data_IF_839854489938
#
_entry.id   IF_839854489938
#
_cell.length_a   1.000
_cell.length_b   1.000
_cell.length_c   1.000
_cell.angle_alpha   90.00
_cell.angle_beta   90.00
_cell.angle_gamma   90.00
#
_symmetry.space_group_name_H-M   'P 1'
#
loop_
_entity.id
_entity.type
_entity.pdbx_description
1 polymer ?
#
# COMPACT_ATOMS: atom_id res chain seq x y z
N UNK A 1 4.26 -26.29 -17.56
CA UNK A 1 2.83 -27.12 -17.20
C UNK A 1 2.42 -26.20 -15.87
N UNK A 2 3.32 -26.30 -14.97
CA UNK A 2 2.79 -25.76 -13.78
C UNK A 2 2.58 -24.28 -14.44
N UNK A 3 3.14 -23.22 -14.72
CA UNK A 3 2.66 -22.17 -14.87
C UNK A 3 1.90 -21.51 -15.91
N UNK A 4 1.53 -22.77 -16.83
CA UNK A 4 0.48 -22.74 -17.71
C UNK A 4 -0.72 -22.89 -17.11
N UNK A 5 -1.04 -23.25 -15.88
CA UNK A 5 -1.89 -23.82 -15.18
C UNK A 5 -2.28 -22.07 -14.33
N UNK A 6 -1.49 -22.11 -13.47
CA UNK A 6 -1.68 -20.63 -13.10
C UNK A 6 -2.04 -19.22 -13.78
N UNK A 7 -1.57 -19.49 -15.08
CA UNK A 7 -2.06 -18.49 -16.17
C UNK A 7 -3.45 -18.71 -16.61
N UNK A 8 -3.69 -19.99 -16.76
CA UNK A 8 -5.07 -20.29 -17.03
C UNK A 8 -5.81 -20.15 -16.03
N UNK A 9 -5.60 -19.91 -14.69
CA UNK A 9 -6.68 -19.85 -13.34
C UNK A 9 -6.86 -18.26 -12.97
N UNK A 10 -5.57 -17.50 -13.68
CA UNK A 10 -5.56 -16.05 -12.89
C UNK A 10 -6.48 -15.52 -14.55
N UNK A 11 -6.46 -15.83 -15.65
CA UNK A 11 -7.15 -15.69 -16.58
C UNK A 11 -8.89 -15.65 -16.52
N UNK A 12 -9.28 -17.00 -15.80
CA UNK A 12 -10.65 -16.98 -15.48
C UNK A 12 -10.81 -16.20 -14.20
N UNK A 13 -10.16 -16.16 -12.92
CA UNK A 13 -10.25 -15.18 -11.82
C UNK A 13 -10.30 -13.77 -12.73
N UNK A 14 -9.64 -13.53 -13.51
CA UNK A 14 -9.48 -11.73 -14.04
C UNK A 14 -10.93 -11.83 -14.85
N UNK A 15 -11.33 -12.83 -15.07
CA UNK A 15 -13.01 -12.80 -16.05
C UNK A 15 -14.00 -12.86 -15.87
N UNK A 16 -13.92 -13.73 -14.37
CA UNK A 16 -15.03 -13.67 -13.19
C UNK A 16 -14.93 -12.49 -12.51
N UNK A 17 -14.02 -11.75 -12.20
CA UNK A 17 -13.86 -10.29 -11.12
C UNK A 17 -14.79 -9.10 -12.33
N UNK A 18 -14.42 -9.50 -13.74
CA UNK A 18 -14.98 -8.63 -14.78
C UNK A 18 -16.15 -8.56 -14.44
N UNK A 19 -16.79 -9.88 -14.52
CA UNK A 19 -17.89 -10.22 -14.54
C UNK A 19 -19.15 -10.01 -13.18
N UNK A 20 -18.25 -10.43 -12.24
CA UNK A 20 -18.50 -10.12 -10.90
C UNK A 20 -18.84 -8.26 -10.51
N UNK A 21 -18.08 -7.69 -11.07
CA UNK A 21 -18.56 -6.10 -10.58
C UNK A 21 -19.85 -5.67 -11.18
N UNK A 22 -19.91 -5.51 -12.74
CA UNK A 22 -21.58 -5.46 -12.90
C UNK A 22 -22.55 -6.31 -11.65
N UNK A 23 -22.92 -7.07 -11.54
CA UNK A 23 -23.75 -7.64 -10.83
C UNK A 23 -23.63 -6.83 -9.17
N UNK A 24 -22.58 -6.47 -8.60
CA UNK A 24 -21.92 -5.60 -7.35
C UNK A 24 -22.58 -4.47 -7.73
N UNK A 25 -22.65 -3.94 -8.93
CA UNK A 25 -22.34 -2.46 -8.77
C UNK A 25 -24.33 -2.30 -8.95
N UNK A 26 -24.76 -3.26 -9.63
CA UNK A 26 -27.19 -3.54 -9.88
C UNK A 26 -26.84 -3.82 -8.15
N UNK A 27 -26.09 -4.47 -7.55
CA UNK A 27 -26.51 -4.84 -6.02
C UNK A 27 -26.47 -3.08 -5.05
N UNK A 28 -25.35 -2.43 -5.15
CA UNK A 28 -25.27 -1.14 -5.02
C UNK A 28 -26.36 -0.66 -5.26
N UNK A 29 -26.89 -0.30 -6.44
CA UNK A 29 -27.82 0.87 -6.85
C UNK A 29 -29.06 0.02 -6.25
N UNK A 30 -29.69 -1.20 -5.57
CA UNK A 30 -30.99 -1.37 -5.30
C UNK A 30 -30.35 -1.35 -3.72
N UNK A 31 -29.38 -1.35 -3.05
CA UNK A 31 -29.09 -1.08 -1.50
C UNK A 31 -29.70 0.22 -1.48
N UNK A 32 -28.94 1.17 -2.35
CA UNK A 32 -28.87 2.57 -2.40
C UNK A 32 -30.57 2.98 -2.44
N UNK A 33 -31.66 2.46 -2.80
CA UNK A 33 -33.17 2.39 -2.41
C UNK A 33 -33.62 1.71 -1.48
N UNK A 34 -32.83 1.18 -0.45
CA UNK A 34 -33.86 0.87 0.71
C UNK A 34 -33.69 1.70 1.72
N UNK A 35 -34.93 1.93 1.90
CA UNK A 35 -35.25 3.37 3.43
C UNK A 35 -34.96 3.24 4.72
N UNK A 36 -34.57 1.80 5.21
CA UNK A 36 -34.51 1.34 6.45
C UNK A 36 -32.74 1.16 6.18
N UNK A 37 -32.18 2.36 7.12
CA UNK A 37 -30.87 2.70 7.27
C UNK A 37 -29.96 1.86 7.44
N UNK A 38 -30.51 0.65 8.77
CA UNK A 38 -29.87 -0.09 9.42
C UNK A 38 -29.65 -1.01 8.43
N UNK A 39 -30.35 -1.68 7.82
CA UNK A 39 -30.04 -2.86 6.73
C UNK A 39 -29.45 -2.17 5.85
N UNK A 40 -29.57 -1.03 5.17
CA UNK A 40 -28.80 -0.35 4.09
C UNK A 40 -27.86 -0.28 4.09
N UNK A 41 -27.11 -0.17 5.29
CA UNK A 41 -25.72 -0.45 6.03
C UNK A 41 -25.41 -2.14 6.20
N UNK A 42 -25.84 -2.53 6.71
CA UNK A 42 -25.46 -4.17 6.64
C UNK A 42 -24.77 -4.46 5.33
N UNK A 43 -26.17 -4.26 4.06
CA UNK A 43 -25.56 -5.03 3.09
C UNK A 43 -24.88 -4.31 2.11
N UNK A 44 -25.09 -2.82 2.23
CA UNK A 44 -23.25 -2.23 1.82
C UNK A 44 -21.97 -2.73 2.22
N UNK A 45 -21.81 -3.12 3.36
CA UNK A 45 -20.81 -3.83 4.15
C UNK A 45 -20.59 -5.20 3.50
N UNK A 46 -21.38 -6.05 3.52
CA UNK A 46 -21.61 -7.11 3.22
C UNK A 46 -20.98 -7.15 0.93
N UNK A 47 -21.60 -6.15 0.60
CA UNK A 47 -20.97 -6.11 -0.64
C UNK A 47 -19.54 -5.77 -0.94
N UNK A 48 -19.13 -4.72 -0.09
CA UNK A 48 -18.06 -4.39 0.03
C UNK A 48 -16.74 -5.10 0.77
N UNK A 49 -17.33 -6.23 1.66
CA UNK A 49 -16.47 -7.32 1.81
C UNK A 49 -16.23 -8.26 0.57
N UNK A 50 -17.66 -8.51 0.33
CA UNK A 50 -17.34 -9.62 -1.00
C UNK A 50 -16.59 -9.04 -1.88
N UNK A 51 -16.20 -7.87 -2.57
CA UNK A 51 -15.84 -6.92 -3.40
C UNK A 51 -14.66 -7.16 -3.30
N UNK A 52 -13.76 -6.77 -1.98
CA UNK A 52 -13.00 -6.70 -1.49
C UNK A 52 -11.77 -8.26 -1.11
N UNK A 53 -13.05 -9.18 -0.80
CA UNK A 53 -12.36 -10.81 -1.03
C UNK A 53 -12.19 -11.04 -2.36
N UNK A 54 -12.74 -10.78 -3.73
CA UNK A 54 -12.70 -11.17 -4.68
C UNK A 54 -11.50 -10.48 -5.13
N UNK A 55 -11.41 -9.31 -5.12
CA UNK A 55 -10.14 -8.12 -5.24
C UNK A 55 -8.84 -9.00 -4.78
N UNK A 56 -8.71 -9.57 -3.52
CA UNK A 56 -7.72 -10.16 -2.81
C UNK A 56 -7.59 -11.14 -3.42
N UNK A 57 -8.02 -12.31 -3.92
CA UNK A 57 -8.02 -13.39 -4.64
C UNK A 57 -7.10 -13.60 -6.05
N UNK A 58 -7.58 -12.00 -6.77
CA UNK A 58 -7.07 -11.27 -8.06
C UNK A 58 -5.76 -11.42 -7.96
N UNK A 59 -5.86 -10.48 -6.49
CA UNK A 59 -3.98 -9.98 -6.18
C UNK A 59 -3.05 -10.76 -6.03
N UNK A 60 -3.79 -11.62 -5.30
CA UNK A 60 -2.64 -12.97 -4.88
C UNK A 60 -2.68 -13.70 -6.16
N UNK A 61 -3.49 -14.32 -6.87
CA UNK A 61 -2.82 -14.95 -8.29
C UNK A 61 -2.22 -14.21 -9.13
N UNK A 62 -2.31 -13.02 -9.07
CA UNK A 62 -1.57 -12.13 -10.24
C UNK A 62 -0.17 -12.01 -9.70
N UNK A 63 0.03 -12.08 -8.40
CA UNK A 63 1.35 -11.70 -7.88
C UNK A 63 2.29 -13.31 -7.78
N UNK A 64 1.22 -14.19 -7.78
CA UNK A 64 1.96 -15.42 -8.13
C UNK A 64 2.49 -15.83 -9.61
N UNK A 65 1.86 -15.39 -11.00
CA UNK A 65 2.29 -15.13 -12.03
C UNK A 65 2.79 -13.89 -12.59
N UNK A 66 3.16 -12.83 -11.57
CA UNK A 66 3.94 -11.58 -11.78
C UNK A 66 5.77 -12.76 -11.81
N UNK A 67 6.33 -12.42 -13.16
CA UNK A 67 7.37 -12.63 -13.52
C UNK A 67 8.40 -11.58 -13.49
N UNK A 68 7.99 -11.06 -12.05
CA UNK A 68 8.70 -9.77 -11.05
C UNK A 68 10.65 -10.58 -10.41
N UNK A 69 11.12 -9.98 -10.87
CA UNK A 69 12.64 -10.87 -10.37
C UNK A 69 12.90 -9.54 -8.88
N UNK A 70 13.44 -10.31 -7.74
CA UNK A 70 14.02 -9.99 -6.77
C UNK A 70 14.80 -9.11 -7.40
N UNK A 71 14.77 -7.82 -6.84
CA UNK A 71 15.92 -6.65 -6.66
C UNK A 71 16.42 -5.84 -5.97
N UNK A 72 17.45 -5.46 -5.77
CA UNK A 72 18.08 -4.59 -4.56
C UNK A 72 17.12 -3.33 -4.32
N UNK A 73 16.36 -2.65 -3.72
CA UNK A 73 15.91 -1.11 -3.55
C UNK A 73 15.57 -0.82 -2.11
N UNK A 74 15.63 0.44 -1.97
CA UNK A 74 15.65 0.71 -0.58
C UNK A 74 13.76 0.70 -0.07
N UNK A 75 13.72 0.08 0.96
CA UNK A 75 12.83 -0.42 1.27
C UNK A 75 12.32 0.56 2.26
N UNK A 76 12.97 1.88 2.43
CA UNK A 76 12.66 2.85 3.31
C UNK A 76 11.80 3.69 2.25
N UNK A 77 12.78 3.97 0.55
CA UNK A 77 12.17 4.86 -0.17
C UNK A 77 10.81 4.24 -0.76
N UNK A 78 10.78 2.93 -0.68
CA UNK A 78 9.13 2.63 -1.10
C UNK A 78 7.97 2.77 -0.08
N UNK A 79 8.25 2.66 0.97
CA UNK A 79 7.05 2.64 1.93
C UNK A 79 6.95 4.43 1.97
N UNK A 80 7.96 5.60 2.14
CA UNK A 80 8.05 6.67 1.98
C UNK A 80 6.58 6.79 0.83
N UNK A 81 7.47 6.57 -0.01
CA UNK A 81 6.36 6.95 -1.62
C UNK A 81 5.17 6.61 -1.36
N UNK A 82 4.55 5.51 -0.85
CA UNK A 82 3.39 4.79 -0.42
C UNK A 82 2.37 5.71 0.48
N UNK A 83 3.16 6.18 1.62
CA UNK A 83 2.69 6.78 2.73
C UNK A 83 2.41 8.02 2.37
N UNK A 84 3.32 8.77 1.21
CA UNK A 84 3.02 10.19 0.60
C UNK A 84 2.02 9.97 -0.17
N UNK A 85 1.91 9.06 -1.08
CA UNK A 85 0.63 8.27 -1.87
C UNK A 85 -0.79 8.87 -1.04
N UNK A 86 -0.36 8.08 0.44
CA UNK A 86 -2.13 8.11 1.08
C UNK A 86 -2.36 9.45 1.86
N UNK A 87 -1.49 10.44 1.97
CA UNK A 87 -1.59 11.72 2.83
C UNK A 87 -1.46 12.45 1.67
N UNK A 88 -1.59 12.72 0.72
CA UNK A 88 -1.92 13.07 -0.87
C UNK A 88 -3.85 13.17 -0.94
N UNK A 89 -3.89 11.88 -0.80
CA UNK A 89 -5.70 11.73 -0.73
C UNK A 89 -6.07 12.11 0.69
N UNK A 90 -5.25 12.46 1.49
CA UNK A 90 -6.00 13.24 2.97
C UNK A 90 -6.37 12.00 3.66
N UNK A 91 -5.31 10.93 3.62
CA UNK A 91 -6.01 9.53 4.57
C UNK A 91 -4.84 10.05 5.99
N UNK A 92 -5.64 9.57 7.02
CA UNK A 92 -4.35 9.42 8.32
C UNK A 92 -3.25 8.50 8.20
N UNK A 93 -2.57 8.81 7.98
CA UNK A 93 -1.24 7.38 7.61
C UNK A 93 -0.13 8.67 8.13
N UNK A 94 0.60 7.81 8.61
CA UNK A 94 1.83 8.13 9.24
C UNK A 94 3.20 7.07 9.14
N UNK A 95 3.97 7.84 8.69
CA UNK A 95 5.74 7.25 8.79
C UNK A 95 6.24 7.57 10.46
N UNK A 96 6.78 6.94 10.95
CA UNK A 96 7.16 6.80 12.73
C UNK A 96 8.89 6.85 12.01
N UNK A 97 9.98 7.60 12.43
CA UNK A 97 11.19 7.36 12.40
C UNK A 97 11.58 8.52 11.20
N UNK A 98 10.96 8.75 11.07
CA UNK A 98 11.48 10.63 10.10
C UNK A 98 11.20 11.67 11.18
N UNK A 99 12.59 12.80 11.54
CA UNK A 99 12.66 14.00 11.75
C UNK A 99 12.18 14.90 11.21
N UNK A 100 11.31 15.73 11.10
CA UNK A 100 11.26 16.18 9.95
C UNK A 100 11.47 17.13 9.41
N UNK A 101 12.26 16.74 8.18
CA UNK A 101 13.26 17.70 7.44
C UNK A 101 12.91 19.31 7.27
N UNK A 102 13.47 19.83 8.06
CA UNK A 102 13.05 21.55 8.05
C UNK A 102 14.38 21.44 6.96
N UNK A 103 13.83 21.84 5.70
CA UNK A 103 14.49 22.45 4.52
C UNK A 103 14.95 23.47 4.94
N UNK A 104 16.04 23.51 5.92
CA UNK A 104 16.72 25.44 5.76
C UNK A 104 16.73 26.24 4.11
N UNK A 105 16.03 25.86 3.31
CA UNK A 105 16.23 26.58 2.42
C UNK A 105 16.96 28.24 2.55
N UNK A 106 18.76 28.11 2.99
CA UNK A 106 19.37 29.18 3.07
C UNK A 106 20.52 28.58 2.55
N UNK A 107 20.63 28.73 1.39
CA UNK A 107 21.46 28.68 0.55
C UNK A 107 21.26 30.19 -0.85
N UNK A 108 22.26 30.83 -0.19
CA UNK A 108 22.63 32.47 -0.90
C UNK A 108 23.53 31.70 -2.04
N UNK A 109 22.68 31.75 -3.63
CA UNK A 109 23.57 31.80 -4.87
C UNK A 109 24.93 31.88 -5.12
N UNK A 110 25.08 32.74 -3.90
CA UNK A 110 26.54 32.87 -4.00
C UNK A 110 27.82 32.77 -2.96
N UNK A 111 27.45 31.57 -2.30
CA UNK A 111 28.32 30.70 -1.48
C UNK A 111 29.46 30.17 -1.99
N UNK A 112 31.16 30.28 -3.22
CA UNK A 112 31.66 29.61 -3.11
C UNK A 112 32.11 29.05 -2.89
N UNK A 113 32.07 28.47 -1.54
CA UNK A 113 32.78 27.22 -0.75
C UNK A 113 32.55 25.95 -1.35
N UNK A 114 33.31 25.45 -1.63
CA UNK A 114 33.26 23.65 -2.53
C UNK A 114 33.39 22.56 -1.54
N UNK A 115 33.59 23.27 0.17
CA UNK A 115 33.25 22.46 1.31
C UNK A 115 32.24 22.26 1.85
N UNK A 116 31.36 23.15 1.40
CA UNK A 116 29.37 22.69 2.09
C UNK A 116 28.91 22.45 0.90
N UNK A 117 29.84 21.18 -0.20
CA UNK A 117 28.41 20.23 -1.09
C UNK A 117 28.98 18.96 -0.15
N UNK A 118 29.51 18.51 0.59
CA UNK A 118 28.80 17.62 1.42
C UNK A 118 27.08 17.53 1.89
N UNK A 119 26.53 17.05 1.02
CA UNK A 119 24.92 16.04 1.11
C UNK A 119 25.51 15.49 2.45
N UNK A 120 25.59 15.92 3.27
CA UNK A 120 25.06 15.08 4.45
C UNK A 120 24.32 14.22 4.75
N UNK A 121 24.05 12.95 3.92
CA UNK A 121 23.45 11.76 3.40
C UNK A 121 23.45 11.50 5.20
N UNK A 122 24.03 11.69 6.28
CA UNK A 122 24.37 10.79 7.15
C UNK A 122 22.81 10.62 8.13
N UNK A 123 21.94 10.83 7.68
CA UNK A 123 20.00 10.58 8.74
C UNK A 123 19.10 9.76 7.96
N UNK A 124 19.56 9.40 5.82
CA UNK A 124 19.04 8.24 6.22
C UNK A 124 19.76 7.00 6.03
N UNK A 125 19.62 5.90 7.11
CA UNK A 125 19.52 4.33 7.64
C UNK A 125 18.87 3.93 5.54
N UNK A 126 19.67 3.84 4.57
CA UNK A 126 19.05 3.18 3.35
C UNK A 126 18.83 1.57 3.96
N UNK A 127 17.99 1.26 4.12
CA UNK A 127 17.61 0.10 4.35
C UNK A 127 17.17 -0.78 2.68
N UNK A 128 18.58 -1.23 2.47
CA UNK A 128 18.60 -1.90 1.17
C UNK A 128 18.10 -3.36 1.25
N UNK A 129 17.75 -4.14 0.35
CA UNK A 129 16.56 -5.49 0.61
C UNK A 129 16.80 -5.84 -0.44
N UNK A 130 16.51 -7.35 -0.80
CA UNK A 130 16.46 -7.91 -2.22
C UNK A 130 14.92 -8.21 -2.10
N UNK A 131 13.78 -8.17 -2.88
CA UNK A 131 12.44 -8.18 -2.66
C UNK A 131 12.14 -7.96 -4.36
N UNK A 132 10.69 -8.31 -4.43
CA UNK A 132 10.08 -7.99 -5.64
C UNK A 132 9.03 -6.51 -5.23
N UNK A 133 9.70 -5.78 -5.68
CA UNK A 133 9.40 -4.17 -5.39
C UNK A 133 7.35 -4.03 -5.71
N UNK A 134 6.88 -4.48 -6.91
CA UNK A 134 5.44 -4.53 -7.11
C UNK A 134 4.74 -5.62 -5.76
N UNK A 135 5.37 -6.97 -5.44
CA UNK A 135 4.53 -7.40 -4.69
C UNK A 135 4.49 -6.68 -3.13
N UNK A 136 5.65 -6.21 -3.05
CA UNK A 136 6.29 -5.22 -1.47
C UNK A 136 5.01 -4.07 -1.43
N UNK A 137 5.03 -3.46 -2.49
CA UNK A 137 4.12 -2.46 -2.83
C UNK A 137 2.45 -3.16 -2.05
N UNK A 138 2.26 -4.35 -2.87
CA UNK A 138 0.97 -4.38 -2.63
C UNK A 138 0.86 -5.06 -1.36
N UNK A 139 1.58 -6.02 -0.67
CA UNK A 139 1.89 -5.90 0.87
C UNK A 139 1.17 -4.91 1.63
N UNK A 140 2.34 -3.78 1.54
CA UNK A 140 2.35 -2.82 2.10
C UNK A 140 1.02 -1.93 2.31
N UNK A 141 0.43 -1.81 0.52
CA UNK A 141 -0.99 -1.10 0.56
C UNK A 141 -2.13 -2.07 1.60
N UNK A 142 -2.32 -3.27 1.13
CA UNK A 142 -3.22 -4.24 1.72
C UNK A 142 -3.41 -3.79 3.14
N UNK A 143 -2.01 -3.79 3.96
CA UNK A 143 -1.92 -4.07 5.37
C UNK A 143 -2.14 -2.27 5.82
N UNK A 144 -2.51 -1.08 5.13
CA UNK A 144 -2.45 0.40 5.54
C UNK A 144 -3.83 0.28 5.25
N UNK A 145 -4.43 -0.49 3.84
CA UNK A 145 -6.30 -0.23 3.74
C UNK A 145 -7.03 -1.11 4.91
N UNK A 146 -6.34 -2.02 5.84
CA UNK A 146 -6.90 -2.83 6.46
C UNK A 146 -6.89 -1.95 7.53
N UNK A 147 -5.67 -1.13 7.95
CA UNK A 147 -5.41 -0.75 9.32
C UNK A 147 -6.33 0.87 9.01
N UNK A 148 -6.77 1.43 8.19
CA UNK A 148 -7.62 2.19 7.59
C UNK A 148 -8.69 2.31 7.82
N UNK A 149 -9.51 0.88 7.32
CA UNK A 149 -10.67 0.28 7.35
C UNK A 149 -11.31 0.31 8.34
N UNK A 150 -10.52 -0.89 9.77
CA UNK A 150 -11.13 -0.87 10.97
C UNK A 150 -10.67 -0.22 11.94
N UNK A 151 -8.90 0.67 11.81
CA UNK A 151 -8.61 1.81 12.90
C UNK A 151 -8.85 3.38 12.86
N UNK A 152 -9.21 3.56 11.53
CA UNK A 152 -9.23 4.91 11.00
C UNK A 152 -8.17 5.76 10.92
N UNK A 153 -6.81 4.85 11.41
CA UNK A 153 -5.55 5.83 11.46
C UNK A 153 -4.51 4.48 10.83
N UNK A 154 -3.76 4.98 10.27
CA UNK A 154 -2.45 3.47 10.53
C UNK A 154 -1.32 4.54 10.38
N UNK A 155 -0.15 3.70 11.34
CA UNK A 155 0.66 3.97 12.14
C UNK A 155 1.91 3.25 11.16
N UNK A 156 2.77 3.61 10.81
CA UNK A 156 3.65 2.64 9.37
C UNK A 156 4.95 2.97 10.24
N UNK A 157 5.68 1.74 10.81
CA UNK A 157 6.94 2.21 11.42
C UNK A 157 8.22 1.18 10.74
N UNK A 158 9.20 1.55 10.38
CA UNK A 158 10.14 0.67 9.64
C UNK A 158 11.87 0.90 10.61
N UNK A 159 11.71 -0.68 10.96
CA UNK A 159 12.70 -0.47 11.78
C UNK A 159 13.66 -1.94 11.05
N UNK A 160 15.09 -1.65 10.95
CA UNK A 160 16.30 -2.61 10.59
C UNK A 160 17.34 -2.77 11.67
N UNK A 161 17.75 -3.53 11.56
CA UNK A 161 19.24 -4.36 11.81
C UNK A 161 20.34 -4.43 10.76
N UNK A 162 21.36 -5.36 11.28
CA UNK A 162 21.83 -6.17 9.79
C UNK A 162 21.84 -7.10 8.84
N UNK A 163 21.01 -7.45 9.30
CA UNK A 163 20.41 -9.05 8.83
C UNK A 163 18.96 -8.95 9.08
N UNK A 164 17.46 -8.15 9.20
CA UNK A 164 16.65 -7.94 8.82
C UNK A 164 16.07 -6.69 8.89
N UNK A 165 14.83 -6.67 8.57
CA UNK A 165 14.04 -5.30 8.66
C UNK A 165 12.18 -5.74 8.73
N UNK A 166 12.02 -5.26 9.82
CA UNK A 166 10.52 -4.95 10.52
C UNK A 166 10.02 -3.67 9.58
N UNK A 167 9.00 -4.36 9.28
CA UNK A 167 7.85 -3.37 8.86
C UNK A 167 6.60 -3.54 9.37
N UNK A 168 6.02 -2.55 10.49
CA UNK A 168 4.93 -2.41 11.48
C UNK A 168 3.87 -1.82 10.59
N UNK A 169 2.90 -2.22 10.58
CA UNK A 169 1.48 -0.85 10.60
C UNK A 169 0.43 -1.64 11.79
N UNK A 170 0.13 -0.88 12.53
CA UNK A 170 -0.74 -0.29 13.66
C UNK A 170 -1.77 0.63 13.22
N UNK A 171 -3.16 0.17 13.66
CA UNK A 171 -3.55 0.58 13.51
C UNK A 171 -4.24 1.37 15.17
N UNK A 172 -5.29 2.09 14.85
CA UNK A 172 -5.97 2.41 16.30
C UNK A 172 -7.62 1.81 16.59
N UNK A 173 -7.08 0.46 16.65
CA UNK A 173 -8.35 -0.16 17.26
C UNK A 173 -8.87 0.25 18.21
N UNK A 174 -10.55 -0.05 17.29
CA UNK A 174 -11.62 0.47 18.35
C UNK A 174 -12.18 -0.29 19.56
#
# INVERSE_FOLDING_TARGET
RERDALEKRAMVLSAVSHDLGTPATRARLRIALIEDEELREKLERDIDQMTHMIDSILNYTRSELSAERPRRLSLRALISAIVDDYQDLGHPVTLAGEPPVKIKMQHSVFDRNPRSRAFNMDGLHQVIVTARPLALRRAATNLIENALKYGRRAHVTLEANATQAHLTIADQGG
#
